data_IF_296342517404
#
_entry.id   IF_296342517404
#
_cell.length_a   1.000
_cell.length_b   1.000
_cell.length_c   1.000
_cell.angle_alpha   90.00
_cell.angle_beta   90.00
_cell.angle_gamma   90.00
#
_symmetry.space_group_name_H-M   'P 1'
#
loop_
_entity.id
_entity.type
_entity.pdbx_description
1 polymer ?
#
# COMPACT_ATOMS: atom_id res chain seq x y z
N UNK A 1 -0.50 -19.42 -28.91
CA UNK A 1 -0.29 -18.19 -28.31
C UNK A 1 -1.15 -17.67 -27.73
N UNK A 2 -2.91 -17.81 -28.07
CA UNK A 2 -3.70 -16.60 -27.42
C UNK A 2 -4.50 -17.31 -25.85
N UNK A 3 -4.13 -18.78 -25.95
CA UNK A 3 -4.55 -19.22 -24.23
C UNK A 3 -4.01 -18.50 -23.46
N UNK A 4 -2.85 -18.46 -23.18
CA UNK A 4 -2.05 -17.89 -22.34
C UNK A 4 -2.37 -15.94 -22.01
N UNK A 5 -2.44 -15.44 -23.13
CA UNK A 5 -3.10 -14.17 -23.12
C UNK A 5 -4.40 -14.06 -22.47
N UNK A 6 -5.46 -15.07 -22.27
CA UNK A 6 -6.89 -14.86 -22.14
C UNK A 6 -6.16 -14.60 -20.03
N UNK A 7 -5.23 -15.69 -19.49
CA UNK A 7 -5.01 -15.55 -18.29
C UNK A 7 -4.34 -14.48 -17.62
N UNK A 8 -3.73 -13.70 -18.65
CA UNK A 8 -2.94 -12.07 -17.91
C UNK A 8 -4.31 -10.98 -18.55
N UNK A 9 -4.99 -11.36 -18.93
CA UNK A 9 -6.03 -10.22 -18.44
C UNK A 9 -6.40 -10.13 -17.35
N UNK A 10 -6.35 -8.28 -17.39
CA UNK A 10 -6.57 -8.06 -15.51
C UNK A 10 -7.60 -8.25 -14.36
N UNK A 11 -9.00 -8.71 -15.45
CA UNK A 11 -9.82 -9.30 -14.39
C UNK A 11 -9.92 -10.57 -14.42
N UNK A 12 -9.09 -11.44 -15.23
CA UNK A 12 -8.69 -12.93 -14.94
C UNK A 12 -7.74 -13.21 -14.34
N UNK A 13 -6.47 -12.49 -14.23
CA UNK A 13 -5.31 -12.69 -13.18
C UNK A 13 -5.89 -12.00 -11.92
N UNK A 14 -6.62 -10.99 -11.68
CA UNK A 14 -6.97 -10.80 -10.57
C UNK A 14 -7.79 -11.52 -9.70
N UNK A 15 -8.72 -11.86 -10.60
CA UNK A 15 -9.59 -13.05 -9.85
C UNK A 15 -9.04 -14.44 -8.97
N UNK A 16 -8.32 -15.23 -10.53
CA UNK A 16 -7.00 -15.76 -10.26
C UNK A 16 -6.27 -15.81 -8.67
N UNK A 17 -5.64 -14.27 -8.62
CA UNK A 17 -4.96 -14.47 -7.10
C UNK A 17 -5.60 -14.60 -6.02
N UNK A 18 -7.40 -13.32 -6.63
CA UNK A 18 -8.03 -13.37 -5.35
C UNK A 18 -8.26 -15.20 -4.79
N UNK A 19 -8.62 -16.05 -5.87
CA UNK A 19 -9.39 -16.59 -5.57
C UNK A 19 -8.16 -18.01 -4.90
N UNK A 20 -6.55 -17.65 -5.37
CA UNK A 20 -5.53 -18.46 -4.35
C UNK A 20 -5.36 -17.83 -3.12
N UNK A 21 -5.89 -16.18 -3.11
CA UNK A 21 -5.29 -16.11 -1.65
C UNK A 21 -6.54 -16.22 -0.75
N UNK A 22 -7.57 -16.36 -1.21
CA UNK A 22 -8.46 -17.31 -0.18
C UNK A 22 -8.58 -18.82 -0.27
N UNK A 23 -8.08 -19.53 -1.16
CA UNK A 23 -7.37 -20.77 -0.86
C UNK A 23 -5.95 -21.07 -0.03
N UNK A 24 -5.24 -20.18 0.01
CA UNK A 24 -4.46 -20.24 1.39
C UNK A 24 -4.83 -19.79 2.68
N UNK A 25 -5.72 -18.71 2.54
CA UNK A 25 -6.41 -18.31 3.80
C UNK A 25 -7.01 -19.39 4.46
N UNK A 26 -8.23 -20.68 3.66
CA UNK A 26 -8.83 -21.34 3.75
C UNK A 26 -8.35 -22.81 4.50
N UNK A 27 -7.08 -23.02 3.47
CA UNK A 27 -5.90 -24.16 4.32
C UNK A 27 -5.14 -23.89 5.15
N UNK A 28 -4.89 -22.49 5.35
CA UNK A 28 -4.38 -22.10 6.92
C UNK A 28 -5.05 -22.12 7.87
N UNK A 29 -6.91 -21.49 7.55
CA UNK A 29 -7.87 -21.61 9.03
C UNK A 29 -7.76 -23.19 8.94
N UNK A 30 -7.84 -24.29 8.34
CA UNK A 30 -8.11 -25.78 8.95
C UNK A 30 -7.20 -26.76 9.39
N UNK A 31 -5.53 -25.66 8.35
CA UNK A 31 -4.61 -26.81 9.29
C UNK A 31 -4.51 -26.02 10.85
N UNK A 32 -4.56 -25.06 11.14
CA UNK A 32 -4.33 -24.20 12.26
C UNK A 32 -5.34 -24.93 13.52
N UNK A 33 -4.82 -24.95 15.03
CA UNK A 33 -5.43 -25.50 16.08
C UNK A 33 -6.75 -24.41 15.88
N UNK A 34 -7.96 -25.43 16.39
CA UNK A 34 -9.05 -24.51 16.96
C UNK A 34 -8.80 -23.41 17.80
N UNK A 35 -9.68 -22.15 18.33
CA UNK A 35 -9.26 -21.02 18.91
C UNK A 35 -10.53 -21.82 20.01
N UNK A 36 -10.27 -21.62 21.37
CA UNK A 36 -11.39 -22.11 22.34
C UNK A 36 -11.44 -20.65 22.58
N UNK A 37 -12.99 -20.34 22.74
CA UNK A 37 -12.97 -18.91 23.04
C UNK A 37 -12.87 -18.53 24.72
N UNK A 38 -12.28 -18.58 25.76
CA UNK A 38 -12.31 -18.33 27.14
C UNK A 38 -11.13 -17.57 27.43
N UNK A 39 -11.66 -16.56 28.50
CA UNK A 39 -10.35 -15.93 29.56
C UNK A 39 -9.46 -14.89 28.54
N UNK A 40 -8.16 -14.84 29.25
CA UNK A 40 -7.06 -14.38 28.68
C UNK A 40 -6.80 -14.62 27.13
N UNK A 41 -7.37 -15.83 26.39
CA UNK A 41 -7.23 -15.72 24.55
C UNK A 41 -8.11 -14.76 23.90
N UNK A 42 -8.89 -14.30 24.66
CA UNK A 42 -9.70 -13.17 24.22
C UNK A 42 -9.09 -11.32 24.13
N UNK A 43 -8.41 -11.49 25.16
CA UNK A 43 -7.84 -10.38 25.32
C UNK A 43 -6.57 -9.75 24.92
N UNK A 44 -6.30 -8.43 24.82
CA UNK A 44 -4.98 -8.06 23.65
C UNK A 44 -3.95 -8.25 23.82
N UNK A 45 -3.01 -8.46 23.41
CA UNK A 45 -1.80 -9.34 24.10
C UNK A 45 -1.13 -7.75 24.31
N UNK A 46 -0.50 -8.14 25.72
CA UNK A 46 0.02 -6.62 26.13
C UNK A 46 0.78 -7.04 27.39
N UNK A 47 2.09 -7.91 26.78
CA UNK A 47 2.46 -8.48 27.40
C UNK A 47 2.72 -9.23 28.73
N UNK A 48 1.33 -9.53 29.56
CA UNK A 48 1.09 -10.05 30.62
C UNK A 48 0.60 -8.83 31.58
N UNK A 49 0.32 -7.78 30.47
CA UNK A 49 -0.45 -6.59 31.51
C UNK A 49 -1.72 -6.33 31.47
N UNK A 50 -2.43 -6.24 32.78
CA UNK A 50 -4.12 -5.87 32.27
C UNK A 50 -3.92 -4.78 31.45
N UNK A 51 -4.04 -4.36 30.63
CA UNK A 51 -4.28 -3.08 29.21
C UNK A 51 -5.65 -3.25 28.52
N UNK A 52 -6.44 -2.67 28.78
CA UNK A 52 -7.48 -2.36 28.42
C UNK A 52 -7.15 -1.94 26.97
N UNK A 53 -7.55 -3.18 25.73
CA UNK A 53 -7.35 -3.24 24.00
C UNK A 53 -8.53 -1.98 23.52
N UNK A 54 -7.88 -0.98 23.76
CA UNK A 54 -8.66 0.79 23.42
C UNK A 54 -7.58 0.70 21.58
N UNK A 55 -8.50 1.47 20.94
CA UNK A 55 -7.75 1.76 19.55
C UNK A 55 -7.11 3.02 20.15
N UNK A 56 -5.93 3.22 20.21
CA UNK A 56 -5.08 4.27 20.38
C UNK A 56 -5.08 4.90 19.04
N UNK A 57 -5.20 6.19 18.75
CA UNK A 57 -4.42 7.01 18.02
C UNK A 57 -3.21 7.03 17.70
N UNK A 58 -2.63 6.78 17.36
CA UNK A 58 -0.45 7.12 17.11
C UNK A 58 -0.60 8.48 16.58
N UNK A 59 -0.38 9.69 16.99
CA UNK A 59 0.60 10.44 16.54
C UNK A 59 1.19 10.46 15.31
N UNK A 60 1.00 10.38 14.20
CA UNK A 60 2.04 10.45 12.86
C UNK A 60 2.74 11.85 12.33
N UNK A 61 2.63 12.82 13.10
CA UNK A 61 2.76 14.48 12.75
C UNK A 61 4.42 14.12 12.07
N UNK A 62 4.92 13.49 12.73
CA UNK A 62 6.74 13.31 12.46
C UNK A 62 6.92 13.05 11.42
N UNK A 63 5.83 11.47 10.79
CA UNK A 63 5.87 11.06 9.59
C UNK A 63 5.29 11.24 8.19
N UNK A 64 4.41 12.07 8.66
CA UNK A 64 3.21 12.73 7.75
C UNK A 64 3.86 13.36 6.68
N UNK A 65 4.91 14.42 7.01
CA UNK A 65 6.06 14.62 5.60
C UNK A 65 6.00 13.84 4.68
N UNK A 66 6.36 12.56 5.40
CA UNK A 66 7.53 11.38 4.47
C UNK A 66 6.44 11.01 3.54
N UNK A 67 5.02 10.72 4.50
CA UNK A 67 4.31 9.99 3.25
C UNK A 67 3.42 10.82 2.11
N UNK A 68 3.57 12.18 2.25
CA UNK A 68 3.04 13.31 1.62
C UNK A 68 4.14 13.34 0.75
N UNK A 69 5.31 13.26 0.50
CA UNK A 69 6.51 13.26 -0.32
C UNK A 69 6.57 12.12 -1.26
N UNK A 70 6.09 10.82 -0.08
CA UNK A 70 6.14 9.36 -1.00
C UNK A 70 4.75 9.31 -1.90
N UNK A 71 3.82 10.04 -1.85
CA UNK A 71 3.09 10.23 -2.66
C UNK A 71 3.09 11.08 -3.92
N UNK A 72 3.61 12.22 -3.62
CA UNK A 72 4.18 13.22 -4.90
C UNK A 72 5.13 12.44 -5.58
N UNK A 73 6.04 11.80 -5.33
CA UNK A 73 6.73 11.12 -5.62
C UNK A 73 6.47 10.10 -6.54
N UNK A 74 5.56 9.41 -5.94
CA UNK A 74 4.88 8.16 -6.78
C UNK A 74 4.13 8.62 -8.26
N UNK A 75 3.24 9.53 -7.67
CA UNK A 75 2.03 10.50 -9.20
C UNK A 75 3.61 11.00 -10.15
N UNK A 76 4.40 11.31 -9.47
CA UNK A 76 5.57 12.03 -10.32
C UNK A 76 6.05 11.00 -11.37
N UNK A 77 6.70 9.72 -10.58
CA UNK A 77 7.21 8.61 -11.73
C UNK A 77 6.18 8.20 -12.44
N UNK A 78 4.81 8.06 -12.10
CA UNK A 78 3.35 7.56 -13.13
C UNK A 78 3.59 8.29 -14.24
N UNK A 79 3.58 9.60 -14.05
CA UNK A 79 3.44 10.92 -14.82
C UNK A 79 4.73 10.89 -16.09
N UNK A 80 6.19 10.40 -15.69
CA UNK A 80 6.85 10.70 -15.88
C UNK A 80 6.93 9.12 -16.77
N UNK A 81 6.52 8.12 -16.40
CA UNK A 81 6.32 6.60 -17.14
C UNK A 81 5.27 6.59 -18.41
N UNK A 82 4.22 7.51 -18.48
CA UNK A 82 3.29 7.45 -19.62
C UNK A 82 3.62 9.15 -20.23
N UNK A 83 5.05 10.09 -20.17
CA UNK A 83 4.78 10.61 -21.14
C UNK A 83 5.38 10.00 -22.69
N UNK A 84 4.63 10.39 -23.81
CA UNK A 84 5.11 9.89 -24.91
C UNK A 84 5.82 10.54 -25.43
N UNK A 85 7.09 10.13 -26.18
CA UNK A 85 8.19 10.68 -26.97
C UNK A 85 8.10 11.72 -27.95
N UNK A 86 9.21 12.69 -27.78
CA UNK A 86 8.55 14.28 -29.13
C UNK A 86 8.90 14.94 -28.54
N UNK A 87 8.02 16.23 -29.03
CA UNK A 87 8.34 17.55 -28.26
C UNK A 87 7.55 17.77 -26.80
N UNK A 88 6.26 16.74 -26.39
CA UNK A 88 6.05 17.00 -25.28
C UNK A 88 6.75 16.76 -23.82
N UNK A 89 8.24 16.39 -24.07
CA UNK A 89 9.47 16.33 -23.29
C UNK A 89 9.45 17.82 -22.74
N UNK A 90 9.74 18.81 -23.22
CA UNK A 90 9.85 19.73 -22.49
C UNK A 90 8.97 20.42 -21.36
N UNK A 91 7.54 19.63 -21.47
CA UNK A 91 6.04 19.96 -20.66
C UNK A 91 6.68 19.22 -19.46
N UNK A 92 7.38 17.67 -19.78
CA UNK A 92 7.71 16.53 -18.65
C UNK A 92 8.31 17.36 -17.58
N UNK A 93 9.75 18.12 -18.26
CA UNK A 93 10.78 18.33 -17.60
C UNK A 93 10.12 19.68 -16.88
N UNK A 94 9.24 20.44 -17.28
CA UNK A 94 9.07 21.84 -16.41
C UNK A 94 8.08 21.27 -15.26
N UNK A 95 7.40 19.67 -15.65
CA UNK A 95 6.29 19.12 -14.48
C UNK A 95 7.41 18.78 -13.67
N UNK A 96 8.57 18.19 -13.77
CA UNK A 96 9.50 17.73 -12.90
C UNK A 96 10.13 18.99 -11.99
N UNK A 97 10.59 20.12 -12.29
CA UNK A 97 10.55 21.37 -11.84
C UNK A 97 9.78 21.63 -10.76
N UNK A 98 8.15 21.45 -11.23
CA UNK A 98 7.08 21.91 -10.53
C UNK A 98 6.76 21.05 -9.03
N UNK A 99 7.59 19.49 -9.06
CA UNK A 99 7.57 18.50 -8.61
C UNK A 99 8.44 19.27 -7.44
N UNK A 100 9.99 19.28 -7.95
CA UNK A 100 10.96 19.52 -6.85
C UNK A 100 10.49 20.83 -6.34
N UNK A 101 9.75 21.86 -6.70
CA UNK A 101 9.83 23.13 -5.73
C UNK A 101 8.85 22.62 -4.78
N UNK A 102 7.62 21.97 -5.14
CA UNK A 102 6.51 21.23 -4.46
C UNK A 102 7.33 20.26 -3.13
N UNK A 103 8.75 19.37 -3.48
CA UNK A 103 9.05 18.74 -2.28
C UNK A 103 9.93 19.68 -1.90
N UNK A 104 10.39 20.57 -1.91
CA UNK A 104 11.68 21.41 -1.85
C UNK A 104 10.74 22.26 -0.52
N UNK A 105 9.67 22.75 -0.69
CA UNK A 105 8.78 23.22 0.00
C UNK A 105 8.15 22.96 1.22
N UNK A 106 8.08 21.18 1.09
CA UNK A 106 7.58 20.47 1.46
C UNK A 106 8.31 20.07 3.23
N UNK A 107 9.92 19.88 2.25
CA UNK A 107 10.79 19.55 3.57
C UNK A 107 11.16 20.67 4.12
N UNK A 108 11.63 21.90 3.75
CA UNK A 108 11.59 23.30 4.45
C UNK A 108 10.19 23.77 5.69
N UNK A 109 9.47 23.21 5.19
CA UNK A 109 8.08 23.76 6.61
C UNK A 109 8.07 22.88 7.28
N UNK A 110 8.77 21.73 6.93
CA UNK A 110 8.12 20.55 8.36
C UNK A 110 9.59 20.56 9.67
#
# INVERSE_FOLDING_TARGET
>A
MKGIGFLLSPPVAFLFFLGTAFALYGLGSKMGPKLTKVGGKLTTYACGEDIPGVKIQFGYRLFFFIALFFTIMHVAALVIATVPSGKIVFFAVFYLLMIFLSVMALVTRS
#
